data_IF_143296740313
#
_entry.id   IF_143296740313
#
_cell.length_a   1.000
_cell.length_b   1.000
_cell.length_c   1.000
_cell.angle_alpha   90.00
_cell.angle_beta   90.00
_cell.angle_gamma   90.00
#
_symmetry.space_group_name_H-M   'P 1'
#
loop_
_entity.id
_entity.type
_entity.pdbx_description
1 polymer ?
#
# COMPACT_ATOMS: atom_id res chain seq x y z
N UNK A 1 20.14 -39.77 -36.47
CA UNK A 1 20.90 -41.10 -35.98
C UNK A 1 19.50 -41.68 -35.16
N UNK A 2 19.07 -42.82 -35.34
CA UNK A 2 17.93 -43.69 -34.43
C UNK A 2 19.02 -44.83 -34.16
N UNK A 3 17.81 -45.01 -33.02
CA UNK A 3 18.58 -46.54 -32.07
C UNK A 3 17.12 -47.46 -32.23
N UNK A 4 17.55 -48.41 -31.95
CA UNK A 4 16.40 -49.45 -31.89
C UNK A 4 15.97 -49.42 -30.38
N UNK A 5 14.85 -49.18 -30.19
CA UNK A 5 13.87 -49.58 -28.94
C UNK A 5 14.04 -51.16 -27.90
N UNK A 6 13.96 -51.53 -28.53
CA UNK A 6 14.59 -53.29 -28.11
C UNK A 6 15.48 -53.60 -27.67
N UNK A 7 17.04 -53.64 -28.87
CA UNK A 7 17.75 -54.14 -28.49
C UNK A 7 19.15 -53.03 -28.63
N UNK A 8 18.90 -51.53 -28.42
CA UNK A 8 19.71 -50.48 -28.19
C UNK A 8 20.73 -50.57 -29.34
N UNK A 9 20.74 -51.04 -30.13
CA UNK A 9 21.99 -51.00 -31.40
C UNK A 9 21.82 -49.48 -32.21
N UNK A 10 22.67 -48.80 -32.44
CA UNK A 10 22.62 -47.91 -33.61
C UNK A 10 22.56 -48.28 -34.90
N UNK A 11 21.03 -47.47 -35.54
CA UNK A 11 20.48 -48.38 -37.37
C UNK A 11 21.36 -47.16 -38.30
N UNK A 12 21.57 -47.20 -39.30
CA UNK A 12 21.86 -46.59 -40.57
C UNK A 12 20.53 -46.03 -40.55
N UNK A 13 20.27 -44.71 -41.56
CA UNK A 13 19.23 -43.56 -41.58
C UNK A 13 18.37 -44.81 -42.66
N UNK A 14 18.65 -45.39 -43.19
CA UNK A 14 18.04 -46.00 -44.16
C UNK A 14 17.50 -47.69 -44.05
N UNK A 15 17.44 -48.02 -42.81
CA UNK A 15 17.25 -49.25 -42.44
C UNK A 15 15.38 -48.83 -41.41
N UNK A 16 14.84 -49.38 -42.23
CA UNK A 16 13.06 -49.24 -41.79
C UNK A 16 12.57 -50.35 -40.26
N UNK A 17 14.15 -51.56 -39.84
CA UNK A 17 13.59 -52.37 -39.39
C UNK A 17 15.20 -52.95 -38.89
N UNK A 18 15.08 -52.81 -37.29
CA UNK A 18 16.09 -53.49 -36.50
C UNK A 18 17.02 -54.78 -37.70
N UNK A 19 18.34 -54.94 -37.90
CA UNK A 19 18.45 -56.07 -38.59
C UNK A 19 18.33 -57.46 -37.90
N UNK A 20 18.67 -57.07 -36.54
CA UNK A 20 19.30 -57.89 -35.45
C UNK A 20 17.76 -58.65 -34.39
N UNK A 21 17.18 -57.71 -34.58
CA UNK A 21 16.10 -58.48 -33.65
C UNK A 21 14.29 -57.80 -34.14
N UNK A 22 14.12 -57.13 -35.33
CA UNK A 22 13.33 -56.90 -36.38
C UNK A 22 12.39 -55.75 -36.55
N UNK A 23 12.14 -55.28 -34.95
CA UNK A 23 12.01 -53.92 -34.65
C UNK A 23 11.74 -53.00 -35.36
N UNK A 24 10.67 -52.35 -35.65
CA UNK A 24 10.36 -51.30 -36.49
C UNK A 24 10.95 -50.07 -35.86
N UNK A 25 11.77 -49.59 -36.83
CA UNK A 25 12.24 -47.87 -36.58
C UNK A 25 11.55 -47.07 -36.12
N UNK A 26 11.26 -46.70 -34.99
CA UNK A 26 10.52 -45.29 -34.81
C UNK A 26 11.87 -43.88 -34.06
N UNK A 27 11.80 -43.10 -35.25
CA UNK A 27 12.83 -42.40 -34.85
C UNK A 27 12.24 -41.34 -34.01
N UNK A 28 12.63 -41.10 -33.00
CA UNK A 28 12.47 -39.93 -31.98
C UNK A 28 12.77 -38.53 -32.22
N UNK A 29 13.41 -38.54 -33.38
CA UNK A 29 14.23 -37.09 -34.14
C UNK A 29 13.07 -36.45 -34.96
N UNK A 30 12.08 -37.57 -35.77
CA UNK A 30 11.41 -37.49 -36.67
C UNK A 30 10.52 -36.44 -36.10
N UNK A 31 9.61 -35.43 -36.95
CA UNK A 31 8.96 -34.49 -36.57
C UNK A 31 7.08 -35.18 -36.29
N UNK A 32 7.41 -34.95 -34.99
CA UNK A 32 5.55 -36.08 -33.98
C UNK A 32 5.09 -35.46 -35.56
N UNK A 33 4.22 -36.24 -36.20
CA UNK A 33 3.08 -36.13 -37.26
C UNK A 33 1.79 -35.65 -36.21
N UNK A 34 1.73 -33.82 -35.54
CA UNK A 34 0.73 -34.33 -34.77
C UNK A 34 -0.39 -33.63 -34.95
N UNK A 35 -1.49 -35.43 -34.83
CA UNK A 35 -2.70 -35.32 -35.02
C UNK A 35 -3.18 -36.63 -33.68
N UNK A 36 -2.44 -36.23 -32.62
CA UNK A 36 -3.00 -36.92 -31.39
C UNK A 36 -3.75 -36.29 -30.61
N UNK A 37 -5.24 -36.22 -30.19
CA UNK A 37 -5.15 -35.19 -29.25
C UNK A 37 -4.89 -35.64 -27.92
N UNK A 38 -4.42 -34.84 -27.21
CA UNK A 38 -3.55 -34.74 -26.21
C UNK A 38 -4.51 -35.56 -25.04
N UNK A 39 -4.12 -36.57 -24.19
CA UNK A 39 -4.50 -37.57 -23.63
C UNK A 39 -5.28 -36.67 -22.08
N UNK A 40 -4.68 -35.35 -22.16
CA UNK A 40 -5.65 -34.48 -20.92
C UNK A 40 -6.01 -33.24 -21.55
N UNK A 41 -7.50 -32.99 -21.39
CA UNK A 41 -7.98 -31.73 -21.83
C UNK A 41 -7.21 -30.85 -21.24
N UNK A 42 -7.07 -29.27 -21.77
CA UNK A 42 -5.85 -28.06 -21.66
C UNK A 42 -6.45 -27.83 -20.06
N UNK A 43 -5.64 -27.56 -19.60
CA UNK A 43 -6.04 -26.78 -18.23
C UNK A 43 -6.40 -25.94 -17.79
N UNK A 44 -8.08 -25.41 -18.26
CA UNK A 44 -8.70 -24.05 -18.05
C UNK A 44 -8.21 -23.49 -16.16
N UNK A 45 -6.84 -22.84 -16.65
CA UNK A 45 -6.66 -22.13 -15.56
C UNK A 45 -7.74 -21.09 -14.65
N UNK A 46 -8.34 -21.57 -13.49
CA UNK A 46 -8.82 -20.74 -13.29
C UNK A 46 -8.64 -19.42 -12.90
N UNK A 47 -8.54 -18.75 -13.44
CA UNK A 47 -8.70 -17.36 -13.96
C UNK A 47 -8.90 -16.42 -12.15
N UNK A 48 -7.96 -16.10 -11.43
CA UNK A 48 -9.00 -15.24 -10.09
C UNK A 48 -9.82 -14.67 -10.95
N UNK A 49 -10.93 -14.92 -10.26
CA UNK A 49 -12.40 -14.26 -10.53
C UNK A 49 -11.96 -12.23 -9.88
N UNK A 50 -11.81 -11.72 -10.84
CA UNK A 50 -11.42 -10.71 -11.29
C UNK A 50 -12.23 -9.66 -10.48
N UNK A 51 -12.39 -9.23 -8.92
CA UNK A 51 -13.38 -9.16 -7.98
C UNK A 51 -13.51 -7.36 -8.78
N UNK A 52 -14.43 -7.14 -9.68
CA UNK A 52 -14.82 -5.69 -10.14
C UNK A 52 -14.25 -4.57 -9.41
N UNK A 53 -14.08 -3.68 -9.58
CA UNK A 53 -13.45 -2.31 -8.28
C UNK A 53 -15.08 -1.93 -8.13
N UNK A 54 -16.00 -1.70 -8.67
CA UNK A 54 -17.43 -1.43 -8.71
C UNK A 54 -17.97 -1.88 -7.27
N UNK A 55 -17.94 -3.77 -7.41
CA UNK A 55 -18.14 -5.03 -6.78
C UNK A 55 -17.70 -3.85 -5.03
N UNK A 56 -16.57 -3.73 -5.22
CA UNK A 56 -15.25 -3.66 -4.18
C UNK A 56 -15.56 -2.84 -3.72
N UNK A 57 -15.84 -1.50 -3.83
CA UNK A 57 -16.85 -0.26 -3.68
C UNK A 57 -18.25 -0.14 -2.98
N UNK A 58 -19.18 -0.56 -3.91
CA UNK A 58 -20.27 -1.08 -3.32
C UNK A 58 -19.88 -1.98 -2.09
N UNK A 59 -19.73 -2.89 -1.57
CA UNK A 59 -19.55 -3.86 -0.25
C UNK A 59 -18.79 -2.84 0.30
N UNK A 60 -17.63 -2.20 0.35
CA UNK A 60 -17.44 -1.29 1.67
C UNK A 60 -18.08 -0.15 1.75
N UNK A 61 -19.03 0.30 0.94
CA UNK A 61 -20.51 1.66 0.87
C UNK A 61 -21.26 1.02 2.23
N UNK A 62 -21.69 -0.71 1.84
CA UNK A 62 -22.80 -0.80 2.86
C UNK A 62 -22.12 -1.11 4.06
N UNK A 63 -21.09 -1.64 3.86
CA UNK A 63 -20.31 -2.13 5.19
C UNK A 63 -19.90 -1.00 6.07
N UNK A 64 -19.99 0.31 5.69
CA UNK A 64 -19.84 1.40 6.19
C UNK A 64 -21.52 2.26 6.89
N UNK A 65 -22.42 1.62 5.62
CA UNK A 65 -24.00 2.62 6.04
C UNK A 65 -24.04 1.54 7.27
N UNK A 66 -23.83 0.39 7.54
CA UNK A 66 -24.85 -0.47 8.45
C UNK A 66 -24.57 0.10 9.74
N UNK A 67 -23.00 0.60 10.46
CA UNK A 67 -23.25 1.11 11.34
C UNK A 67 -23.44 2.23 11.76
N UNK A 68 -23.33 3.02 10.49
CA UNK A 68 -23.56 4.56 10.70
C UNK A 68 -25.36 4.55 11.15
N UNK A 69 -26.20 3.91 10.40
CA UNK A 69 -27.52 3.73 10.82
C UNK A 69 -27.77 3.13 11.81
N UNK A 70 -26.81 2.04 12.53
CA UNK A 70 -27.29 1.69 13.52
C UNK A 70 -26.99 2.49 14.71
N UNK A 71 -25.80 3.33 14.76
CA UNK A 71 -25.50 4.62 15.89
C UNK A 71 -26.55 5.77 15.89
N UNK A 72 -27.23 6.18 14.66
CA UNK A 72 -27.93 7.05 14.66
C UNK A 72 -29.49 6.33 14.82
N UNK A 73 -29.84 5.52 14.87
CA UNK A 73 -31.37 4.31 16.01
C UNK A 73 -30.69 4.71 17.21
N UNK A 74 -29.75 4.23 17.84
CA UNK A 74 -29.71 4.10 18.88
C UNK A 74 -29.23 5.29 20.09
N UNK A 75 -28.53 6.09 19.12
CA UNK A 75 -28.83 7.74 19.63
C UNK A 75 -29.92 8.27 19.78
N UNK A 76 -30.72 8.12 18.50
CA UNK A 76 -31.95 8.90 19.01
C UNK A 76 -32.92 7.90 19.85
N UNK A 77 -33.00 6.68 19.92
CA UNK A 77 -34.07 5.86 20.58
C UNK A 77 -33.31 6.27 22.36
N UNK A 78 -32.07 6.11 22.47
CA UNK A 78 -31.89 6.44 24.36
C UNK A 78 -32.29 7.74 24.63
N UNK A 79 -31.40 8.92 23.86
CA UNK A 79 -31.02 10.34 23.88
C UNK A 79 -31.73 11.37 23.51
N UNK A 80 -32.95 10.80 22.36
CA UNK A 80 -34.38 11.34 21.38
C UNK A 80 -33.68 12.73 20.99
N UNK A 81 -31.96 12.66 20.63
CA UNK A 81 -31.29 13.55 19.80
C UNK A 81 -29.80 13.04 19.21
N UNK A 82 -29.44 13.67 18.83
CA UNK A 82 -27.79 13.15 17.93
C UNK A 82 -27.11 13.99 18.85
N UNK A 83 -26.38 12.92 19.15
CA UNK A 83 -25.39 13.43 20.74
C UNK A 83 -24.17 13.02 20.26
N UNK A 84 -23.81 11.42 20.76
CA UNK A 84 -22.37 11.10 20.37
C UNK A 84 -22.18 10.33 18.97
N UNK A 85 -23.56 9.73 18.77
CA UNK A 85 -23.15 9.11 17.26
C UNK A 85 -22.56 10.21 16.22
N UNK A 86 -22.85 11.79 16.50
CA UNK A 86 -22.41 12.29 15.22
C UNK A 86 -20.70 12.20 15.38
N UNK A 87 -20.14 12.11 16.89
CA UNK A 87 -18.65 11.94 16.75
C UNK A 87 -18.21 10.44 16.08
N UNK A 88 -18.70 9.60 16.09
CA UNK A 88 -19.04 8.32 15.29
C UNK A 88 -19.13 8.29 13.73
N UNK A 89 -19.83 9.10 13.57
CA UNK A 89 -20.29 8.89 11.98
C UNK A 89 -19.24 9.86 11.20
N UNK A 90 -18.55 11.16 12.16
CA UNK A 90 -17.93 11.81 11.38
C UNK A 90 -16.48 10.86 11.23
N UNK A 91 -16.11 9.82 12.21
CA UNK A 91 -14.66 9.30 12.34
C UNK A 91 -14.98 7.81 11.32
N UNK A 92 -16.13 7.54 10.87
CA UNK A 92 -16.66 6.53 9.97
C UNK A 92 -16.26 7.14 8.36
N UNK A 93 -17.05 8.47 8.86
CA UNK A 93 -17.02 9.34 7.22
C UNK A 93 -15.18 9.54 7.04
N UNK A 94 -14.37 9.93 7.59
CA UNK A 94 -13.14 9.91 7.74
C UNK A 94 -12.25 8.92 6.99
N UNK A 95 -12.62 7.61 7.91
CA UNK A 95 -11.76 6.10 7.58
C UNK A 95 -12.80 5.88 5.78
N UNK A 96 -14.07 6.43 5.75
CA UNK A 96 -14.55 5.90 4.26
C UNK A 96 -13.97 6.60 3.70
N UNK A 97 -13.45 7.92 3.35
CA UNK A 97 -12.69 8.71 2.66
C UNK A 97 -11.41 8.16 2.12
N UNK A 98 -10.76 7.56 3.28
CA UNK A 98 -9.45 7.20 3.45
C UNK A 98 -9.38 5.98 2.54
N UNK A 99 -10.47 5.24 2.58
CA UNK A 99 -10.20 3.93 1.96
C UNK A 99 -10.73 4.03 0.57
N UNK A 100 -11.96 4.69 0.66
CA UNK A 100 -12.52 4.83 -1.23
C UNK A 100 -12.08 5.84 -2.01
N UNK A 101 -11.28 6.55 -1.74
CA UNK A 101 -10.93 7.87 -2.60
C UNK A 101 -9.48 6.80 -3.40
N UNK A 102 -8.83 6.32 -2.59
CA UNK A 102 -7.91 5.34 -3.06
C UNK A 102 -8.15 4.83 -3.81
N UNK A 103 -9.10 3.58 -3.95
CA UNK A 103 -10.03 2.17 -4.45
C UNK A 103 -10.43 2.52 -5.86
N UNK A 104 -11.48 3.78 -5.45
CA UNK A 104 -11.83 4.77 -6.61
C UNK A 104 -10.69 4.76 -7.77
N UNK A 105 -9.85 5.78 -7.53
CA UNK A 105 -8.80 6.46 -7.73
C UNK A 105 -7.62 5.29 -8.29
N UNK A 106 -7.74 4.07 -8.41
CA UNK A 106 -6.79 2.83 -8.48
C UNK A 106 -7.01 2.75 -10.43
N UNK A 107 -6.10 2.76 -10.35
CA UNK A 107 -6.06 2.63 -12.32
C UNK A 107 -6.05 3.59 -13.05
N UNK A 108 -6.54 5.03 -12.41
CA UNK A 108 -6.42 6.02 -13.38
C UNK A 108 -4.80 6.16 -13.78
N UNK A 109 -4.28 6.59 -15.20
CA UNK A 109 -3.01 6.70 -15.00
C UNK A 109 -2.37 7.98 -14.88
N UNK A 110 -3.25 8.84 -13.79
CA UNK A 110 -2.66 10.35 -13.54
C UNK A 110 -1.92 10.88 -12.99
N UNK A 111 -0.55 10.90 -13.21
CA UNK A 111 0.55 11.37 -12.46
C UNK A 111 0.13 11.94 -11.17
N UNK A 112 -0.41 12.71 -10.63
CA UNK A 112 -1.30 13.44 -9.63
C UNK A 112 -1.93 13.03 -8.55
N UNK A 113 -2.24 11.68 -8.51
CA UNK A 113 -3.41 10.85 -8.17
C UNK A 113 -3.29 11.18 -6.38
N UNK A 114 -2.01 10.68 -6.20
CA UNK A 114 -1.88 10.81 -4.90
C UNK A 114 -2.19 12.02 -3.73
N UNK A 115 -2.04 12.83 -5.03
CA UNK A 115 -2.25 14.53 -3.90
C UNK A 115 -3.82 15.27 -3.71
N UNK A 116 -4.09 14.47 -4.83
CA UNK A 116 -5.72 14.44 -4.33
C UNK A 116 -6.28 13.84 -3.24
N UNK A 117 -5.84 12.78 -3.77
CA UNK A 117 -6.31 11.49 -2.32
C UNK A 117 -5.65 11.93 -0.66
N UNK A 118 -4.33 12.59 -0.71
CA UNK A 118 -4.22 13.72 0.39
C UNK A 118 -5.28 14.65 0.08
N UNK A 119 -5.47 15.77 -0.50
CA UNK A 119 -6.22 16.61 -0.37
C UNK A 119 -7.83 16.03 -0.12
N UNK A 120 -7.92 14.98 -0.43
CA UNK A 120 -9.42 14.30 -0.34
C UNK A 120 -9.34 14.11 1.19
N UNK A 121 -8.44 13.46 1.91
CA UNK A 121 -7.98 13.01 3.05
C UNK A 121 -8.28 14.35 4.24
N UNK A 122 -7.22 15.23 3.95
CA UNK A 122 -7.28 16.47 4.72
C UNK A 122 -8.09 17.36 4.51
N UNK A 123 -9.03 16.95 3.79
CA UNK A 123 -10.40 18.14 3.78
C UNK A 123 -11.40 17.12 4.62
N UNK A 124 -11.32 16.14 4.66
CA UNK A 124 -12.50 15.42 5.58
C UNK A 124 -11.99 15.15 6.80
N UNK A 125 -10.65 15.18 7.28
CA UNK A 125 -10.32 15.81 8.61
C UNK A 125 -10.37 16.55 9.23
N UNK A 126 -10.41 17.93 8.56
CA UNK A 126 -10.24 19.15 8.56
C UNK A 126 -12.16 19.66 8.71
N UNK A 127 -12.98 19.11 7.75
CA UNK A 127 -14.44 19.00 8.48
C UNK A 127 -14.91 17.96 9.57
N UNK A 128 -13.89 17.27 9.53
CA UNK A 128 -14.74 16.44 11.35
C UNK A 128 -14.28 17.16 12.53
N UNK A 129 -12.96 17.65 12.09
CA UNK A 129 -12.14 18.59 13.37
C UNK A 129 -13.51 19.77 13.70
N UNK A 130 -13.53 20.53 12.33
CA UNK A 130 -13.97 21.86 12.33
C UNK A 130 -15.86 20.94 13.11
N UNK A 131 -16.65 20.17 13.14
CA UNK A 131 -17.73 20.01 13.87
C UNK A 131 -17.37 18.95 15.13
N UNK A 132 -16.40 18.29 15.47
CA UNK A 132 -16.31 18.69 16.72
C UNK A 132 -15.94 19.98 17.63
N UNK A 133 -15.38 20.88 17.03
CA UNK A 133 -15.06 21.83 17.58
C UNK A 133 -16.20 22.74 17.78
N UNK A 134 -17.00 23.00 16.86
CA UNK A 134 -18.59 23.64 16.78
C UNK A 134 -19.38 22.93 17.94
N UNK A 135 -19.53 21.73 18.22
CA UNK A 135 -20.27 20.89 19.41
C UNK A 135 -19.84 21.08 20.32
N UNK A 136 -18.26 21.14 20.90
CA UNK A 136 -17.89 20.90 21.91
C UNK A 136 -17.55 22.49 22.50
N UNK A 137 -17.49 23.44 21.82
CA UNK A 137 -17.25 24.80 22.50
C UNK A 137 -15.97 25.66 22.31
N UNK A 138 -14.83 24.91 21.37
CA UNK A 138 -13.59 25.27 21.54
C UNK A 138 -13.41 26.37 20.45
N UNK A 139 -11.92 26.72 20.57
CA UNK A 139 -11.71 27.88 19.46
C UNK A 139 -10.49 27.24 19.06
N UNK A 140 -10.04 25.79 18.70
CA UNK A 140 -8.32 25.43 18.75
C UNK A 140 -8.40 25.07 16.87
N UNK A 141 -10.05 25.33 16.61
CA UNK A 141 -9.53 24.15 14.92
C UNK A 141 -8.85 25.61 13.67
N UNK A 142 -8.78 26.70 14.56
CA UNK A 142 -7.91 27.82 13.10
C UNK A 142 -6.49 27.30 13.84
N UNK A 143 -6.13 27.66 15.43
CA UNK A 143 -5.08 28.05 15.50
C UNK A 143 -4.19 26.85 15.53
N UNK A 144 -4.77 25.79 16.18
CA UNK A 144 -4.13 24.11 16.20
C UNK A 144 -4.30 22.91 15.39
N UNK A 145 -5.64 22.86 15.06
CA UNK A 145 -6.20 21.49 13.85
C UNK A 145 -5.63 22.04 12.21
N UNK A 146 -5.58 23.23 11.48
CA UNK A 146 -5.73 22.92 10.32
C UNK A 146 -4.32 23.61 10.19
N UNK A 147 -3.18 24.29 10.99
CA UNK A 147 -1.69 24.06 10.53
C UNK A 147 -1.25 22.84 10.89
N UNK A 148 -1.87 22.16 11.55
CA UNK A 148 -1.29 20.35 12.08
C UNK A 148 -1.65 19.60 10.98
N UNK A 149 -3.09 19.72 10.52
CA UNK A 149 -3.68 18.58 9.40
C UNK A 149 -2.86 19.02 8.32
N UNK A 150 -2.61 20.19 7.52
CA UNK A 150 -1.77 20.99 6.02
C UNK A 150 -0.15 20.44 6.31
N UNK A 151 -0.12 20.66 7.86
CA UNK A 151 1.55 20.33 7.84
C UNK A 151 1.91 18.41 7.59
N UNK A 152 0.95 17.95 8.36
CA UNK A 152 0.70 16.86 7.97
C UNK A 152 0.56 16.20 6.56
N UNK A 153 -0.07 16.62 5.93
CA UNK A 153 -0.45 16.76 4.36
C UNK A 153 0.57 17.12 3.51
N UNK A 154 1.25 18.12 3.92
CA UNK A 154 2.39 18.48 3.10
C UNK A 154 3.85 17.65 3.38
N UNK A 155 4.36 17.54 4.86
CA UNK A 155 4.93 15.97 4.78
C UNK A 155 4.73 15.29 3.91
N UNK A 156 3.28 14.59 3.80
CA UNK A 156 3.48 13.16 3.20
C UNK A 156 3.71 13.29 1.40
N UNK A 157 3.15 14.85 0.67
CA UNK A 157 3.29 15.65 -0.22
C UNK A 157 4.80 15.48 -0.63
N UNK A 158 5.90 16.33 0.18
CA UNK A 158 7.01 16.50 0.23
C UNK A 158 7.45 14.80 -0.16
N UNK A 159 7.68 13.84 0.48
CA UNK A 159 7.73 12.48 0.60
C UNK A 159 7.48 11.82 -0.94
N UNK A 160 6.62 12.15 -1.50
CA UNK A 160 5.81 11.97 -2.71
C UNK A 160 6.49 12.49 -3.72
N UNK A 161 6.84 14.22 -3.78
CA UNK A 161 7.78 14.70 -4.64
C UNK A 161 9.13 14.03 -4.82
N UNK A 162 9.43 14.11 -3.49
CA UNK A 162 11.14 13.16 -3.26
C UNK A 162 11.62 12.11 -3.95
N UNK A 163 10.37 11.20 -3.70
CA UNK A 163 10.36 9.60 -4.91
C UNK A 163 10.23 10.17 -6.35
N UNK A 164 9.51 11.30 -6.50
CA UNK A 164 9.08 11.19 -8.05
C UNK A 164 10.49 12.02 -8.70
N UNK A 165 11.10 13.01 -8.19
CA UNK A 165 11.92 14.39 -8.58
C UNK A 165 13.29 14.19 -8.56
N UNK A 166 13.45 13.27 -7.15
CA UNK A 166 14.79 13.51 -6.17
C UNK A 166 15.61 12.33 -6.80
N UNK A 167 15.33 11.45 -7.72
CA UNK A 167 16.38 10.21 -8.17
C UNK A 167 17.14 9.49 -6.59
N UNK A 168 16.03 9.83 -5.56
CA UNK A 168 16.81 9.43 -4.47
C UNK A 168 16.53 7.97 -3.96
N UNK A 169 17.21 6.80 -3.83
CA UNK A 169 17.14 5.66 -3.17
C UNK A 169 15.80 5.57 -2.40
N UNK A 170 15.67 4.15 -2.10
CA UNK A 170 14.43 4.36 -1.17
C UNK A 170 14.98 4.11 0.40
N UNK A 171 16.19 3.73 0.63
CA UNK A 171 16.38 3.71 1.67
C UNK A 171 16.88 5.51 2.31
N UNK A 172 17.34 6.52 1.30
CA UNK A 172 17.58 7.40 1.32
C UNK A 172 16.54 8.64 1.98
N UNK A 173 15.44 7.95 0.87
CA UNK A 173 13.85 8.35 1.01
C UNK A 173 13.56 8.29 2.63
N UNK A 174 13.47 7.06 3.07
CA UNK A 174 12.88 6.77 4.30
C UNK A 174 13.66 7.32 5.27
N UNK A 175 15.07 7.51 5.23
CA UNK A 175 15.88 8.47 5.97
C UNK A 175 15.57 9.86 6.31
N UNK A 176 15.01 10.20 5.32
CA UNK A 176 14.43 12.05 5.43
C UNK A 176 13.12 11.68 5.82
N UNK A 177 12.22 10.99 5.63
CA UNK A 177 10.72 10.74 6.10
C UNK A 177 11.29 10.64 7.88
N UNK A 178 12.18 9.60 8.19
CA UNK A 178 12.40 10.00 9.36
C UNK A 178 12.50 11.14 10.34
N UNK A 179 13.70 11.30 9.49
CA UNK A 179 13.98 12.86 9.69
C UNK A 179 12.95 14.12 10.31
N UNK A 180 12.19 13.77 9.24
CA UNK A 180 10.82 14.91 8.65
C UNK A 180 9.75 15.08 9.72
N UNK A 181 9.74 13.20 10.18
CA UNK A 181 8.83 12.97 11.08
C UNK A 181 9.29 13.74 12.92
N UNK A 182 10.43 13.72 12.97
CA UNK A 182 11.06 14.23 14.54
C UNK A 182 10.36 15.40 14.41
N UNK A 183 10.87 16.25 13.36
CA UNK A 183 10.91 17.43 13.18
C UNK A 183 9.03 17.68 13.47
N UNK A 184 8.53 17.03 12.68
CA UNK A 184 6.85 16.94 12.59
C UNK A 184 6.52 17.01 14.61
N UNK A 185 6.94 15.99 15.30
CA UNK A 185 6.50 16.09 16.58
C UNK A 185 6.96 17.25 17.34
N UNK A 186 8.00 17.72 16.87
CA UNK A 186 8.20 19.00 17.66
C UNK A 186 7.54 20.50 17.74
N UNK A 187 6.96 20.07 16.12
CA UNK A 187 6.36 20.89 15.90
C UNK A 187 4.87 21.25 16.30
N UNK A 188 4.90 19.58 16.05
CA UNK A 188 3.12 19.36 17.00
C UNK A 188 2.77 19.86 18.62
N UNK A 189 4.00 19.48 19.50
CA UNK A 189 4.34 20.03 20.86
C UNK A 189 4.39 21.22 20.91
N UNK A 190 4.45 22.14 19.89
CA UNK A 190 4.97 23.67 19.78
C UNK A 190 3.26 24.16 19.45
N UNK A 191 2.95 23.41 18.53
CA UNK A 191 1.25 24.45 18.03
C UNK A 191 0.81 23.53 19.62
N UNK A 192 0.59 22.56 20.08
CA UNK A 192 -0.25 21.94 21.62
C UNK A 192 0.08 23.41 22.68
N UNK A 193 1.50 23.54 23.01
CA UNK A 193 1.47 24.14 24.04
C UNK A 193 1.01 25.55 23.72
N UNK A 194 1.43 26.03 22.21
CA UNK A 194 1.22 27.59 21.87
C UNK A 194 -1.06 27.76 22.12
N UNK A 195 -1.53 26.32 21.60
CA UNK A 195 -2.92 26.63 21.30
C UNK A 195 -4.11 26.24 22.63
N UNK A 196 -3.69 25.57 23.61
CA UNK A 196 -4.12 25.11 24.94
C UNK A 196 -3.16 25.46 26.04
N UNK A 197 -2.18 26.45 26.02
CA UNK A 197 -1.58 26.77 26.77
C UNK A 197 -1.04 26.08 28.13
N UNK A 198 -0.31 24.89 27.65
CA UNK A 198 0.07 23.51 28.21
C UNK A 198 1.19 23.98 29.09
N UNK A 199 2.36 24.30 28.39
CA UNK A 199 3.78 24.44 28.93
C UNK A 199 4.69 25.73 28.06
N UNK A 200 5.96 26.16 28.82
CA UNK A 200 6.75 26.94 27.77
C UNK A 200 7.72 25.92 27.34
N UNK A 201 7.80 24.81 27.52
CA UNK A 201 8.91 23.57 26.89
C UNK A 201 8.68 22.95 26.57
N UNK A 202 9.82 21.90 25.98
CA UNK A 202 9.29 20.79 25.26
C UNK A 202 9.40 19.39 26.36
N UNK A 203 8.39 19.06 26.50
CA UNK A 203 8.35 17.70 27.65
C UNK A 203 8.49 16.28 26.64
N UNK A 204 7.87 16.23 25.46
CA UNK A 204 8.08 14.86 25.13
C UNK A 204 8.79 14.91 23.68
N UNK A 205 8.90 16.19 22.85
CA UNK A 205 8.83 15.94 21.76
C UNK A 205 10.42 15.76 21.01
N UNK A 206 11.36 16.22 21.91
CA UNK A 206 13.25 15.90 21.88
C UNK A 206 13.27 14.39 22.00
N UNK A 207 12.50 13.79 22.74
CA UNK A 207 12.95 12.30 22.26
C UNK A 207 12.80 11.50 21.16
N UNK A 208 11.60 11.77 20.25
CA UNK A 208 11.26 11.35 18.70
C UNK A 208 12.32 12.10 17.93
N UNK A 209 12.57 13.14 18.39
CA UNK A 209 12.98 14.19 17.20
C UNK A 209 14.78 13.59 17.47
N UNK A 210 15.06 13.23 18.29
CA UNK A 210 16.65 12.89 18.69
C UNK A 210 16.72 11.60 18.14
N UNK A 211 15.83 10.74 18.35
CA UNK A 211 15.28 9.32 17.17
C UNK A 211 15.51 8.82 16.12
N UNK A 212 14.40 9.53 16.06
CA UNK A 212 14.31 9.56 14.04
C UNK A 212 15.71 10.53 13.51
N UNK A 213 16.47 11.40 14.65
CA UNK A 213 17.37 12.08 13.61
C UNK A 213 19.14 11.14 13.74
N UNK A 214 19.02 10.16 14.52
CA UNK A 214 20.09 9.32 14.72
C UNK A 214 19.37 8.05 14.24
N UNK A 215 18.57 7.70 13.88
CA UNK A 215 18.06 6.59 13.17
C UNK A 215 17.98 6.76 11.71
N UNK A 216 17.85 7.81 11.51
CA UNK A 216 17.98 8.55 9.60
C UNK A 216 19.23 8.91 9.19
N UNK A 217 20.36 9.09 10.14
CA UNK A 217 21.60 8.99 10.27
C UNK A 217 22.21 8.15 9.31
N UNK A 218 22.13 6.88 10.49
CA UNK A 218 22.07 5.64 10.43
C UNK A 218 21.94 5.10 8.73
N UNK A 219 20.69 5.03 8.70
CA UNK A 219 19.66 4.60 7.45
C UNK A 219 20.84 5.29 6.44
N UNK A 220 20.71 6.82 6.34
CA UNK A 220 21.46 7.46 5.08
C UNK A 220 22.85 6.94 5.17
N UNK A 221 23.32 6.32 5.92
CA UNK A 221 25.13 6.10 5.97
C UNK A 221 24.96 5.04 5.28
N UNK A 222 24.14 3.94 6.37
CA UNK A 222 24.36 2.58 5.04
C UNK A 222 23.74 2.56 3.85
N UNK A 223 23.04 3.60 3.23
CA UNK A 223 22.96 3.65 1.37
C UNK A 223 24.07 4.54 0.92
N UNK A 224 24.74 5.19 1.67
CA UNK A 224 25.77 5.90 0.65
C UNK A 224 26.73 4.81 0.75
N UNK A 225 27.03 3.75 1.76
CA UNK A 225 27.62 2.63 2.20
C UNK A 225 27.54 1.37 1.28
N UNK A 226 28.39 1.31 -0.32
CA UNK A 226 28.02 -0.16 -0.47
C UNK A 226 28.29 -1.48 0.00
N UNK A 227 28.92 -1.69 0.82
CA UNK A 227 29.15 -2.89 1.50
C UNK A 227 27.98 -3.36 2.78
N UNK A 228 27.64 -2.02 3.08
CA UNK A 228 26.88 -2.31 4.43
C UNK A 228 25.29 -2.56 3.51
N UNK A 229 25.21 -1.99 2.35
CA UNK A 229 24.11 -2.58 1.79
C UNK A 229 23.89 -3.86 1.27
N UNK A 230 24.87 -4.31 0.17
CA UNK A 230 25.25 -5.44 0.19
C UNK A 230 24.81 -6.75 1.36
N UNK A 231 25.24 -6.53 2.32
CA UNK A 231 25.10 -7.47 3.53
C UNK A 231 23.91 -7.34 4.05
N UNK A 232 22.81 -6.21 4.25
CA UNK A 232 21.43 -6.19 4.06
C UNK A 232 20.87 -7.17 3.33
N UNK A 233 21.09 -6.65 2.27
CA UNK A 233 20.56 -7.81 0.62
C UNK A 233 20.98 -9.16 1.54
N UNK A 234 22.21 -9.50 1.76
CA UNK A 234 22.25 -11.20 1.82
C UNK A 234 21.48 -11.73 3.09
N UNK A 235 21.31 -10.47 4.20
CA UNK A 235 21.00 -11.08 5.45
C UNK A 235 19.54 -11.09 5.37
N UNK A 236 18.31 -10.02 4.77
CA UNK A 236 17.33 -9.56 4.75
C UNK A 236 16.92 -10.32 3.56
N UNK A 237 17.25 -11.30 3.04
CA UNK A 237 17.10 -11.78 1.50
C UNK A 237 15.95 -10.65 0.44
N UNK A 238 16.58 -9.03 0.42
CA UNK A 238 16.02 -8.11 -0.64
C UNK A 238 16.88 -7.70 -1.52
#
# INVERSE_FOLDING_TARGET
>A
MSYCVHCGVELAESEARCPLCNTKVVDPAAPQQGNGKTPYPPYEAISPERVSKKSVLMVLTLIFLVPICLVIVCDTSINGRISWSGFVIGGLLVLYVALFVPILLAGRWLKNLSILCISANAAAILCYLFYIERVTGGVWFAIFAVPVVVLAAFSIVIAILLRKYAGMTRLMIFAVVLAELGVFCLVLELMLNRAFGLRDHLAWSAYPLVTCLILGAIVAVIDRTPALKEQMGRKFFI
#
